data_IF_209186340970
#
_entry.id   IF_209186340970
#
_cell.length_a   1.000
_cell.length_b   1.000
_cell.length_c   1.000
_cell.angle_alpha   90.00
_cell.angle_beta   90.00
_cell.angle_gamma   90.00
#
_symmetry.space_group_name_H-M   'P 1'
#
loop_
_entity.id
_entity.type
_entity.pdbx_description
1 polymer ?
#
# COMPACT_ATOMS: atom_id res chain seq x y z
N UNK A 1 -4.24 -2.97 -17.01
CA UNK A 1 -5.40 -1.54 -16.60
C UNK A 1 -4.85 -0.84 -16.36
N UNK A 2 -5.59 0.65 -16.20
CA UNK A 2 -5.50 2.06 -15.43
C UNK A 2 -4.97 1.92 -13.80
N UNK A 3 -5.01 1.04 -13.26
CA UNK A 3 -4.62 0.52 -12.03
C UNK A 3 -3.30 0.03 -12.21
N UNK A 4 -2.19 0.13 -11.18
CA UNK A 4 -0.95 -0.01 -11.17
C UNK A 4 -0.75 -1.48 -10.60
N UNK A 5 -0.32 -2.61 -11.61
CA UNK A 5 -0.57 -3.78 -11.55
C UNK A 5 0.39 -4.44 -10.94
N UNK A 6 1.27 -3.64 -10.22
CA UNK A 6 2.68 -3.44 -9.04
C UNK A 6 2.16 -3.58 -7.67
N UNK A 7 1.26 -3.33 -7.26
CA UNK A 7 0.27 -3.33 -6.14
C UNK A 7 -0.58 -4.93 -5.75
N UNK A 8 -0.95 -5.03 -6.91
CA UNK A 8 -1.79 -6.28 -6.64
C UNK A 8 -3.03 -5.68 -5.82
N UNK A 9 -2.94 -5.46 -5.13
CA UNK A 9 -4.10 -5.44 -3.19
C UNK A 9 -3.62 -3.90 -2.65
N UNK A 10 -4.15 -3.23 -2.21
CA UNK A 10 -4.40 -2.32 -1.19
C UNK A 10 -3.13 -0.73 -2.12
N UNK A 11 -3.62 0.27 -2.09
CA UNK A 11 -2.54 1.53 -2.71
C UNK A 11 -2.66 1.21 -4.20
N UNK A 12 -3.28 0.90 -4.84
CA UNK A 12 -3.41 0.64 -6.39
C UNK A 12 -4.76 2.39 -6.61
N UNK A 13 -5.61 2.22 -5.79
CA UNK A 13 -6.69 3.05 -5.75
C UNK A 13 -6.29 4.32 -5.72
N UNK A 14 -5.14 5.02 -4.41
CA UNK A 14 -4.86 5.96 -3.79
C UNK A 14 -3.39 6.13 -4.74
N UNK A 15 -2.94 5.41 -5.38
CA UNK A 15 -1.80 5.76 -6.61
C UNK A 15 -2.62 6.27 -7.96
N UNK A 16 -3.73 5.11 -8.25
CA UNK A 16 -4.40 6.54 -9.11
C UNK A 16 -5.04 7.56 -9.11
N UNK A 17 -5.98 8.00 -7.79
CA UNK A 17 -6.29 9.32 -7.85
C UNK A 17 -5.13 9.90 -7.56
N UNK A 18 -3.95 9.63 -7.09
CA UNK A 18 -2.78 10.92 -6.98
C UNK A 18 -2.36 11.04 -8.39
N UNK A 19 -2.31 10.20 -8.87
CA UNK A 19 -2.07 10.66 -10.65
C UNK A 19 -2.82 11.50 -11.34
N UNK A 20 -4.35 10.75 -11.44
CA UNK A 20 -5.65 12.18 -12.12
C UNK A 20 -5.11 13.24 -11.08
N UNK A 21 -4.97 13.62 -9.74
CA UNK A 21 -4.82 14.77 -9.30
C UNK A 21 -3.48 15.73 -10.16
N UNK A 22 -2.51 15.04 -9.86
CA UNK A 22 -1.19 15.64 -11.02
C UNK A 22 -1.75 15.41 -12.18
N UNK A 23 -2.24 15.27 -13.12
CA UNK A 23 -2.98 15.46 -14.00
C UNK A 23 -3.77 16.44 -14.53
N UNK A 24 -4.46 17.46 -13.82
CA UNK A 24 -4.65 18.64 -13.29
C UNK A 24 -6.48 17.91 -13.38
N UNK A 25 -6.75 16.58 -12.44
CA UNK A 25 -8.00 16.11 -12.22
C UNK A 25 -8.34 16.43 -11.20
N UNK A 26 -9.85 16.51 -10.84
CA UNK A 26 -10.12 16.88 -9.69
C UNK A 26 -10.65 15.59 -9.11
N UNK A 27 -10.29 15.62 -7.29
CA UNK A 27 -10.85 14.02 -6.93
C UNK A 27 -11.36 14.81 -5.72
N UNK A 28 -13.12 14.43 -6.17
CA UNK A 28 -14.29 14.80 -5.05
C UNK A 28 -14.50 13.58 -4.53
N UNK A 29 -15.37 14.23 -3.44
CA UNK A 29 -16.46 13.21 -2.21
C UNK A 29 -17.26 13.93 -2.19
N UNK A 30 -18.41 13.45 -2.35
CA UNK A 30 -20.22 13.51 -2.62
C UNK A 30 -21.12 13.06 -1.39
N UNK A 31 -20.93 13.71 -0.17
CA UNK A 31 -21.84 13.32 1.48
C UNK A 31 -23.12 12.81 1.28
N UNK A 32 -23.87 13.55 0.30
CA UNK A 32 -24.70 13.12 -0.51
C UNK A 32 -25.27 11.35 -0.85
N UNK A 33 -24.47 11.13 -1.38
CA UNK A 33 -24.20 9.57 -1.95
C UNK A 33 -23.70 8.64 -1.12
N UNK A 34 -24.37 7.89 -0.73
CA UNK A 34 -23.83 6.70 0.65
C UNK A 34 -24.21 5.47 -0.26
N UNK A 35 -22.97 4.38 -0.03
CA UNK A 35 -23.49 3.09 -0.18
C UNK A 35 -22.74 2.29 1.22
N UNK A 36 -22.99 1.26 1.64
CA UNK A 36 -22.79 0.13 2.61
C UNK A 36 -21.78 -0.54 1.98
N UNK A 37 -20.52 -0.68 2.42
CA UNK A 37 -19.51 -1.53 2.68
C UNK A 37 -19.41 -2.53 3.80
N UNK A 38 -19.11 -3.48 3.66
CA UNK A 38 -18.82 -4.71 4.89
C UNK A 38 -16.81 -4.47 5.03
N UNK A 39 -16.68 -3.74 6.08
CA UNK A 39 -15.28 -3.12 6.17
C UNK A 39 -14.30 -4.87 5.81
N UNK A 40 -13.04 -5.09 5.10
CA UNK A 40 -12.56 -5.91 4.91
C UNK A 40 -12.71 -6.77 5.23
N UNK A 41 -14.23 -7.56 4.95
CA UNK A 41 -14.73 -8.69 4.73
C UNK A 41 -13.91 -10.04 3.95
N UNK A 42 -13.17 -9.67 2.96
CA UNK A 42 -12.65 -10.53 2.22
C UNK A 42 -11.26 -10.62 2.33
N UNK A 43 -10.52 -9.85 3.20
CA UNK A 43 -9.50 -9.46 3.29
C UNK A 43 -8.79 -9.51 5.27
N UNK A 44 -9.73 -9.19 5.91
CA UNK A 44 -9.49 -9.20 7.48
C UNK A 44 -8.92 -8.27 7.99
N UNK A 45 -9.75 -7.14 8.96
CA UNK A 45 -8.42 -6.84 9.74
C UNK A 45 -7.43 -6.98 10.13
N UNK A 46 -6.31 -5.92 9.97
CA UNK A 46 -4.84 -6.73 10.61
C UNK A 46 -4.49 -8.17 10.24
N UNK A 47 -4.94 -8.64 9.23
CA UNK A 47 -4.90 -10.20 8.84
C UNK A 47 -3.60 -10.06 8.10
N UNK A 48 -2.95 -11.31 8.22
CA UNK A 48 -1.33 -11.63 7.70
C UNK A 48 -1.67 -10.85 6.02
N UNK A 49 -2.57 -11.22 5.07
CA UNK A 49 -2.99 -10.47 3.79
C UNK A 49 -2.84 -8.76 4.02
N UNK A 50 -3.14 -8.15 4.83
CA UNK A 50 -3.40 -6.67 5.20
C UNK A 50 -1.57 -6.44 5.33
N UNK A 51 -1.07 -7.21 6.39
CA UNK A 51 0.48 -6.94 7.00
C UNK A 51 1.41 -6.99 5.85
N UNK A 52 1.48 -8.13 4.85
CA UNK A 52 2.32 -8.00 3.94
C UNK A 52 1.61 -6.57 2.96
N UNK A 53 0.36 -6.47 2.40
CA UNK A 53 0.38 -5.66 0.85
C UNK A 53 0.39 -3.98 1.42
N UNK A 54 -0.14 -3.95 2.80
CA UNK A 54 -0.60 -2.96 3.07
C UNK A 54 1.09 -2.23 3.25
N UNK A 55 2.13 -2.85 4.15
CA UNK A 55 3.55 -2.50 4.38
C UNK A 55 3.84 -2.29 2.90
N UNK A 56 4.23 -3.24 2.48
CA UNK A 56 5.05 -3.54 1.03
C UNK A 56 4.50 -1.75 0.57
N UNK A 57 3.33 -1.74 0.18
CA UNK A 57 2.47 -0.97 -0.84
C UNK A 57 2.70 0.56 -0.26
N UNK A 58 2.60 0.45 1.16
CA UNK A 58 3.24 2.40 1.53
C UNK A 58 4.28 2.47 1.38
N UNK A 59 5.40 1.56 1.34
CA UNK A 59 6.65 1.89 0.92
C UNK A 59 6.76 2.92 -0.18
N UNK A 60 6.17 1.74 -1.69
CA UNK A 60 6.18 2.05 -2.69
C UNK A 60 5.60 3.40 -2.91
N UNK A 61 4.12 3.91 -2.25
CA UNK A 61 3.32 5.04 -2.57
C UNK A 61 4.40 5.80 -1.76
N UNK A 62 4.40 5.71 -0.11
CA UNK A 62 4.50 7.01 0.17
C UNK A 62 6.35 7.60 -0.37
N UNK A 63 7.17 6.91 -0.62
CA UNK A 63 8.58 6.71 -1.77
C UNK A 63 8.41 7.54 -2.58
N UNK A 64 7.15 7.37 -3.94
CA UNK A 64 7.42 7.99 -4.94
C UNK A 64 6.11 9.70 -4.25
N UNK A 65 5.37 10.01 -3.71
CA UNK A 65 4.86 10.67 -3.50
C UNK A 65 4.94 12.32 -2.62
N UNK A 66 5.49 11.01 -1.28
CA UNK A 66 5.57 12.20 0.22
C UNK A 66 7.02 13.09 0.02
N UNK A 67 6.65 13.91 0.95
CA UNK A 67 7.67 14.55 1.21
C UNK A 67 8.85 14.53 1.86
N UNK A 68 10.29 14.74 1.57
CA UNK A 68 11.51 14.26 2.10
C UNK A 68 11.42 13.79 3.66
N UNK A 69 10.41 14.50 4.54
CA UNK A 69 10.73 14.15 6.02
C UNK A 69 9.75 12.77 6.08
N UNK A 70 8.81 12.65 5.34
CA UNK A 70 7.76 11.53 5.68
C UNK A 70 8.40 10.42 4.96
N UNK A 71 9.32 10.38 3.76
CA UNK A 71 9.70 9.56 3.47
C UNK A 71 10.96 8.92 4.37
N UNK A 72 12.00 9.76 4.98
CA UNK A 72 12.95 9.27 5.96
C UNK A 72 12.05 8.83 7.03
N UNK A 73 10.82 9.11 7.64
CA UNK A 73 10.38 8.80 8.73
C UNK A 73 9.35 6.76 8.07
N UNK A 74 9.36 6.75 6.94
CA UNK A 74 9.21 5.72 6.36
C UNK A 74 10.28 4.54 6.40
N UNK A 75 11.05 5.02 5.77
CA UNK A 75 12.68 4.11 5.76
C UNK A 75 12.86 3.93 7.28
N UNK A 76 12.57 4.74 8.19
CA UNK A 76 13.22 4.56 9.35
C UNK A 76 11.58 3.06 10.61
N UNK A 77 11.05 3.22 9.82
CA UNK A 77 9.57 2.62 10.07
C UNK A 77 9.63 1.09 9.86
N UNK A 78 10.53 1.01 8.31
CA UNK A 78 10.31 -0.16 7.44
C UNK A 78 11.41 -0.72 8.22
N UNK A 79 12.90 0.20 8.68
CA UNK A 79 14.22 -0.93 9.46
C UNK A 79 12.95 -1.46 10.82
N UNK A 80 12.79 -0.98 11.74
CA UNK A 80 11.62 -1.13 12.57
C UNK A 80 10.98 -2.62 12.34
N UNK A 81 10.19 -2.83 11.36
CA UNK A 81 9.36 -3.66 11.02
C UNK A 81 10.21 -4.89 10.37
N UNK A 82 11.57 -4.29 9.86
CA UNK A 82 12.76 -5.48 9.45
C UNK A 82 13.07 -6.01 11.05
N UNK A 83 13.16 -5.64 11.65
CA UNK A 83 13.93 -5.97 13.19
C UNK A 83 12.88 -6.56 14.17
N UNK A 84 11.99 -6.11 14.08
CA UNK A 84 10.33 -6.53 15.50
C UNK A 84 9.07 -6.37 14.56
N UNK A 85 8.75 -6.26 13.44
CA UNK A 85 7.56 -6.59 12.74
C UNK A 85 7.25 -8.09 12.85
N UNK A 86 5.42 -8.06 12.78
CA UNK A 86 4.81 -9.20 11.81
C UNK A 86 5.39 -10.07 10.85
N UNK A 87 6.00 -11.24 10.56
CA UNK A 87 6.24 -12.41 9.92
C UNK A 87 5.93 -11.34 8.40
N UNK A 88 4.81 -11.06 8.41
CA UNK A 88 3.81 -10.58 7.06
C UNK A 88 4.65 -9.42 6.50
N UNK A 89 4.67 -8.34 7.57
CA UNK A 89 5.15 -7.16 7.45
C UNK A 89 7.17 -7.19 7.10
N UNK A 90 7.55 -8.13 7.98
CA UNK A 90 8.36 -8.40 7.81
C UNK A 90 9.06 -8.65 6.07
N UNK A 91 8.33 -10.26 5.41
CA UNK A 91 8.21 -10.30 4.24
C UNK A 91 7.96 -9.24 3.15
N UNK A 92 7.57 -7.88 3.57
CA UNK A 92 6.18 -7.09 2.94
C UNK A 92 7.61 -5.96 2.72
N UNK A 93 8.11 -5.88 3.81
CA UNK A 93 9.30 -4.71 3.99
C UNK A 93 10.35 -5.62 2.80
N UNK A 94 10.85 -6.65 3.02
CA UNK A 94 12.21 -7.42 2.21
C UNK A 94 11.36 -7.48 1.00
N UNK A 95 10.56 -7.35 0.01
CA UNK A 95 9.78 -7.66 -0.47
C UNK A 95 10.22 -6.17 -1.55
N UNK A 96 9.72 -5.66 -0.96
CA UNK A 96 10.08 -3.85 -0.92
C UNK A 96 11.65 -3.69 -1.96
N UNK A 97 12.21 -4.13 -1.06
CA UNK A 97 13.70 -3.40 -1.19
C UNK A 97 14.40 -4.89 -1.95
N UNK A 98 13.94 -5.60 -2.21
CA UNK A 98 13.91 -6.60 -3.46
C UNK A 98 13.42 -6.46 -4.83
N UNK A 99 12.62 -5.12 -4.79
CA UNK A 99 12.33 -5.35 -5.63
C UNK A 99 10.55 -6.10 -6.14
N UNK A 100 9.92 -7.26 -5.53
CA UNK A 100 9.09 -8.30 -5.84
C UNK A 100 8.03 -7.44 -5.38
N UNK A 101 7.14 -7.34 -6.68
CA UNK A 101 5.74 -6.57 -6.52
C UNK A 101 4.65 -7.77 -7.16
N UNK A 102 3.63 -6.87 -7.40
CA UNK A 102 2.49 -7.78 -7.58
C UNK A 102 2.30 -8.70 -6.70
N UNK A 103 2.06 -10.04 -6.31
CA UNK A 103 1.80 -11.16 -5.41
C UNK A 103 2.86 -11.29 -4.34
N UNK A 104 4.13 -11.01 -5.22
CA UNK A 104 5.50 -11.58 -4.50
C UNK A 104 5.88 -12.66 -4.02
N UNK A 105 6.44 -12.47 -2.67
CA UNK A 105 6.21 -14.00 -1.86
C UNK A 105 5.09 -14.18 -1.37
N UNK A 106 3.78 -13.57 -1.37
CA UNK A 106 2.64 -13.83 -0.93
C UNK A 106 1.81 -14.80 -2.14
N UNK A 107 2.49 -14.67 -3.32
CA UNK A 107 1.83 -15.83 -4.29
C UNK A 107 2.49 -17.08 -3.77
N UNK A 108 3.09 -17.08 -2.88
CA UNK A 108 4.44 -18.60 -2.92
C UNK A 108 3.95 -18.97 -1.78
N UNK A 109 2.92 -18.73 -0.60
CA UNK A 109 2.27 -19.20 0.45
C UNK A 109 1.22 -20.23 -0.03
#
# INVERSE_FOLDING_TARGET
GYLREKYFLYWEDADYSERARRAGWKVVYTPATFLWHKVSQASGIGSHLNDYFLTRNRLDFGLRYARPRTKAALIKESVKHLLGGRKWQKIGTRDFFLGRFGKGSWGTK
#
